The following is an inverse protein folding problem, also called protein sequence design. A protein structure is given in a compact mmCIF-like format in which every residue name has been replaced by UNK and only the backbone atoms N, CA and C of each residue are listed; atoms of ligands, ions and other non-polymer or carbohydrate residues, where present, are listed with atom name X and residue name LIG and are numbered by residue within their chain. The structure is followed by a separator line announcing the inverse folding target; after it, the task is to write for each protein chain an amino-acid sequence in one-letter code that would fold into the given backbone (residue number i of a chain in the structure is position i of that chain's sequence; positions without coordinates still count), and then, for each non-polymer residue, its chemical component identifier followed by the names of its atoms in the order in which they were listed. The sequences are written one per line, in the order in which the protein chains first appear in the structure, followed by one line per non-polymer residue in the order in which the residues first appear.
data_IF_420868751744
#
_entry.id   IF_420868751744
#
_cell.length_a   1.000
_cell.length_b   1.000
_cell.length_c   1.000
_cell.angle_alpha   90.00
_cell.angle_beta   90.00
_cell.angle_gamma   90.00
#
_symmetry.space_group_name_H-M   'P 1'
#
loop_
_entity.id
_entity.type
_entity.pdbx_description
1 polymer ?
#
# COMPACT_ATOMS: atom_id res chain seq x y z
N UNK A 1 -9.62 -6.80 -10.10
CA UNK A 1 -10.07 -6.41 -9.05
C UNK A 1 -9.49 -6.61 -7.72
N UNK A 2 -10.06 -5.83 -6.53
CA UNK A 2 -9.29 -6.02 -5.56
C UNK A 2 -10.75 -5.37 -4.71
N UNK A 3 -10.70 -6.23 -3.51
CA UNK A 3 -12.04 -5.69 -2.67
C UNK A 3 -11.21 -4.21 -1.95
N UNK A 4 -11.89 -3.38 -1.24
CA UNK A 4 -11.53 -2.28 -0.22
C UNK A 4 -11.87 -3.14 0.87
N UNK A 5 -10.86 -2.48 1.95
CA UNK A 5 -10.81 -3.03 3.55
C UNK A 5 -9.28 -2.91 3.91
N UNK A 6 -9.64 -2.42 5.18
CA UNK A 6 -8.22 -2.46 5.97
C UNK A 6 -7.02 -3.95 5.76
N UNK A 7 -6.19 -3.50 5.79
CA UNK A 7 -5.10 -4.57 4.87
C UNK A 7 -4.31 -4.65 6.50
N UNK A 8 -4.19 -5.77 6.78
CA UNK A 8 -3.76 -6.52 7.68
C UNK A 8 -2.55 -7.67 7.14
N UNK A 9 -1.39 -7.40 8.40
CA UNK A 9 -0.32 -8.83 7.95
C UNK A 9 -0.26 -9.47 9.11
N UNK A 10 -0.10 -10.63 9.30
CA UNK A 10 0.43 -11.67 10.06
C UNK A 10 1.45 -12.69 9.99
N UNK A 11 2.50 -12.66 10.43
CA UNK A 11 4.14 -13.75 9.92
C UNK A 11 2.85 -15.14 10.77
N UNK A 12 2.78 -15.85 9.89
CA UNK A 12 2.46 -17.20 10.70
C UNK A 12 4.07 -17.97 11.49
N UNK A 13 3.54 -18.39 12.45
CA UNK A 13 4.57 -19.16 13.08
C UNK A 13 5.04 -20.49 12.61
N UNK A 14 3.66 -21.36 12.01
CA UNK A 14 4.50 -22.11 11.07
C UNK A 14 5.02 -21.97 10.15
N UNK A 15 5.16 -21.26 8.71
CA UNK A 15 5.49 -21.35 8.13
C UNK A 15 6.70 -20.17 7.97
N UNK A 16 7.87 -19.71 7.22
CA UNK A 16 8.57 -18.41 7.67
C UNK A 16 7.56 -17.29 6.44
N UNK A 17 6.61 -17.44 6.26
CA UNK A 17 5.93 -16.68 5.12
C UNK A 17 5.02 -15.67 5.83
N UNK A 18 4.47 -14.33 5.72
CA UNK A 18 3.46 -13.48 5.62
C UNK A 18 2.41 -13.53 4.97
N UNK A 19 1.37 -13.62 5.94
CA UNK A 19 -0.27 -13.66 5.34
C UNK A 19 -0.92 -12.27 5.31
N UNK A 20 -1.10 -11.56 3.94
CA UNK A 20 -1.74 -10.54 3.81
C UNK A 20 -3.47 -10.50 3.61
N UNK A 21 -4.15 -10.04 4.62
CA UNK A 21 -5.50 -9.94 4.74
C UNK A 21 -6.17 -8.73 4.61
N UNK A 22 -7.26 -8.70 3.96
CA UNK A 22 -8.23 -7.46 3.98
C UNK A 22 -9.26 -7.77 4.58
N UNK A 23 -9.61 -6.90 5.43
CA UNK A 23 -10.72 -6.63 6.53
C UNK A 23 -11.57 -6.07 6.21
N UNK A 24 -12.58 -6.73 5.94
CA UNK A 24 -13.96 -5.71 5.75
C UNK A 24 -14.82 -5.76 6.66
N UNK A 25 -14.65 -4.59 7.71
CA UNK A 25 -15.48 -4.16 8.83
C UNK A 25 -17.02 -3.88 8.22
N UNK A 26 -17.98 -4.88 8.90
CA UNK A 26 -19.31 -5.33 8.65
C UNK A 26 -20.21 -3.83 9.19
N UNK A 27 -19.55 -3.21 9.99
CA UNK A 27 -20.52 -2.18 10.96
C UNK A 27 -20.92 -0.94 9.88
N UNK A 28 -20.03 -0.81 9.00
CA UNK A 28 -20.74 0.54 8.05
C UNK A 28 -20.99 0.21 7.02
N UNK A 29 -22.09 0.27 6.38
CA UNK A 29 -22.69 -0.21 5.15
C UNK A 29 -22.14 -0.10 3.38
N UNK A 30 -21.77 1.34 3.97
CA UNK A 30 -20.62 2.31 2.95
C UNK A 30 -19.68 1.20 2.20
N UNK A 31 -18.76 0.59 2.95
CA UNK A 31 -17.69 0.11 2.73
C UNK A 31 -17.39 -1.56 1.87
N UNK A 32 -19.01 -2.17 2.38
CA UNK A 32 -18.85 -3.65 2.28
C UNK A 32 -18.91 -3.53 0.14
N UNK A 33 -19.56 -3.02 -0.48
CA UNK A 33 -19.16 -2.98 -2.00
C UNK A 33 -18.06 -2.29 -2.53
N UNK A 34 -17.39 -1.55 -2.20
CA UNK A 34 -16.46 -0.84 -2.45
C UNK A 34 -14.85 -1.73 -2.94
N UNK A 35 -15.24 -1.25 -4.46
CA UNK A 35 -13.42 -2.27 -4.76
C UNK A 35 -13.04 -1.58 -5.73
N UNK A 36 -11.48 -1.93 -5.76
CA UNK A 36 -10.45 -0.50 -7.20
C UNK A 36 -10.25 -2.16 -7.80
N UNK A 37 -10.27 -1.37 -9.39
CA UNK A 37 -9.95 -2.33 -10.48
C UNK A 37 -8.60 -1.56 -10.63
N UNK A 38 -7.48 -2.62 -10.82
CA UNK A 38 -6.30 -2.34 -11.36
C UNK A 38 -6.05 -3.11 -12.60
N UNK A 39 -5.44 -2.57 -13.75
CA UNK A 39 -5.12 -2.97 -14.97
C UNK A 39 -3.72 -3.00 -15.55
N UNK A 40 -3.25 -4.31 -15.90
CA UNK A 40 -1.93 -4.49 -16.18
C UNK A 40 -1.79 -3.80 -17.63
N UNK A 41 -0.84 -3.51 -17.53
CA UNK A 41 -0.34 -2.62 -18.63
C UNK A 41 1.01 -3.80 -19.46
N UNK A 42 0.47 -4.49 -20.22
CA UNK A 42 1.80 -5.88 -20.24
C UNK A 42 3.03 -5.00 -21.21
N UNK A 43 3.30 -4.19 -21.61
CA UNK A 43 3.97 -3.68 -22.62
C UNK A 43 4.65 -3.19 -21.58
N UNK A 44 4.99 -1.96 -20.65
CA UNK A 44 5.44 -1.47 -19.38
C UNK A 44 5.59 -2.42 -18.25
N UNK A 45 4.99 -3.36 -18.09
CA UNK A 45 5.43 -4.13 -16.91
C UNK A 45 4.67 -3.45 -15.69
N UNK A 46 3.61 -2.91 -15.65
CA UNK A 46 3.27 -2.03 -14.78
C UNK A 46 1.81 -2.73 -14.80
N UNK A 47 1.34 -2.60 -12.89
CA UNK A 47 0.40 -2.93 -12.75
C UNK A 47 -0.20 -0.77 -12.36
N UNK A 48 -1.55 -0.60 -12.96
CA UNK A 48 -2.15 0.37 -12.96
C UNK A 48 -3.42 0.73 -12.23
N UNK A 49 -3.34 1.78 -11.47
CA UNK A 49 -4.94 1.95 -10.86
C UNK A 49 -5.67 3.13 -12.32
N UNK A 50 -6.90 2.82 -12.55
CA UNK A 50 -8.18 3.21 -13.32
C UNK A 50 -7.82 4.81 -12.56
N UNK A 51 -8.73 5.03 -12.09
CA UNK A 51 -9.75 6.43 -12.30
C UNK A 51 -9.27 7.66 -10.44
N UNK A 52 -8.70 7.09 -9.50
CA UNK A 52 -8.34 8.04 -8.10
C UNK A 52 -7.19 8.26 -7.68
N UNK A 53 -7.06 8.99 -6.95
CA UNK A 53 -5.47 9.29 -5.96
C UNK A 53 -6.22 8.06 -4.88
N UNK A 54 -7.21 7.99 -4.42
CA UNK A 54 -7.53 6.99 -3.17
C UNK A 54 -6.68 5.28 -3.84
N UNK A 55 -7.37 5.22 -5.17
CA UNK A 55 -6.71 3.70 -5.90
C UNK A 55 -5.29 3.79 -6.07
N UNK A 56 -4.38 4.38 -6.70
CA UNK A 56 -3.24 4.80 -6.55
C UNK A 56 -2.65 4.73 -4.92
N UNK A 57 -3.36 5.10 -3.86
CA UNK A 57 -2.47 5.20 -2.84
C UNK A 57 -2.95 3.54 -2.17
N UNK A 58 -4.33 2.92 -2.63
CA UNK A 58 -4.50 2.02 -2.08
C UNK A 58 -3.79 0.59 -2.85
N UNK A 59 -3.35 0.97 -4.03
CA UNK A 59 -2.42 0.18 -4.96
C UNK A 59 -0.90 0.09 -4.03
N UNK A 60 -0.55 1.39 -3.63
CA UNK A 60 0.88 1.70 -3.42
C UNK A 60 0.88 0.90 -1.70
N UNK A 61 -0.14 0.75 -0.74
CA UNK A 61 -0.52 0.19 0.87
C UNK A 61 -0.26 -1.30 0.03
N UNK A 62 -0.92 -2.44 -0.91
CA UNK A 62 -0.97 -2.95 -0.88
C UNK A 62 0.18 -3.68 -1.79
N UNK A 63 1.07 -3.10 -2.31
CA UNK A 63 2.59 -3.09 -2.54
C UNK A 63 3.50 -3.35 -1.44
N UNK A 64 3.30 -2.70 -0.59
CA UNK A 64 4.13 -2.20 0.50
C UNK A 64 3.63 -3.48 1.97
N UNK A 65 2.58 -3.86 1.62
CA UNK A 65 1.90 -5.01 2.39
C UNK A 65 2.50 -6.15 1.94
N UNK A 66 2.79 -6.14 1.04
CA UNK A 66 3.36 -7.50 0.29
C UNK A 66 4.30 -7.77 -0.06
N UNK A 67 5.43 -6.11 0.20
CA UNK A 67 6.55 -6.65 -0.18
C UNK A 67 7.35 -7.70 0.63
N UNK A 68 8.27 -8.30 -0.55
CA UNK A 68 9.58 -9.64 -0.23
C UNK A 68 10.48 -8.86 -0.83
N UNK A 69 11.61 -9.30 -0.66
CA UNK A 69 13.06 -8.59 -0.49
C UNK A 69 13.25 -9.42 -2.18
N UNK A 70 12.54 -10.39 -2.83
CA UNK A 70 12.87 -10.86 -3.98
C UNK A 70 11.47 -9.81 -5.00
N UNK A 71 12.46 -9.54 -6.50
CA UNK A 71 11.80 -8.80 -7.32
C UNK A 71 10.57 -9.74 -7.84
N UNK A 72 9.24 -9.10 -7.89
CA UNK A 72 8.09 -9.17 -8.88
C UNK A 72 8.24 -10.09 -10.16
N UNK A 73 8.19 -11.33 -10.18
CA UNK A 73 8.30 -11.75 -11.79
C UNK A 73 7.60 -10.85 -12.84
N UNK A 74 6.76 -10.23 -12.41
CA UNK A 74 5.76 -9.30 -13.80
C UNK A 74 6.63 -7.85 -13.93
N UNK A 75 6.59 -7.43 -12.39
CA UNK A 75 7.13 -5.88 -12.67
C UNK A 75 8.57 -6.04 -12.63
N UNK A 76 9.54 -6.39 -11.86
CA UNK A 76 10.46 -6.62 -11.76
C UNK A 76 11.30 -5.75 -10.87
N UNK A 77 10.15 -5.36 -9.95
CA UNK A 77 10.44 -4.38 -9.28
C UNK A 77 10.26 -5.02 -7.59
N UNK A 78 10.76 -5.08 -6.81
CA UNK A 78 10.36 -5.17 -5.23
C UNK A 78 9.01 -4.77 -5.08
N UNK A 79 8.38 -5.14 -3.85
CA UNK A 79 6.98 -4.53 -3.65
C UNK A 79 6.87 -3.00 -2.97
N UNK A 80 8.23 -2.64 -2.19
CA UNK A 80 8.61 -1.62 -1.93
C UNK A 80 8.90 -0.27 -2.97
N UNK A 81 9.87 -0.94 -3.53
CA UNK A 81 10.04 0.28 -4.70
C UNK A 81 9.04 0.47 -5.26
N UNK A 82 8.08 -0.71 -5.99
CA UNK A 82 6.67 -0.41 -6.46
C UNK A 82 5.98 0.46 -5.95
N UNK A 83 5.51 0.41 -4.45
CA UNK A 83 5.09 1.45 -3.62
C UNK A 83 5.82 3.00 -3.53
N UNK A 84 6.70 2.89 -3.66
CA UNK A 84 7.62 4.31 -3.43
C UNK A 84 7.01 5.10 -5.21
N UNK A 85 7.46 4.37 -5.91
CA UNK A 85 7.03 4.61 -7.29
C UNK A 85 5.81 5.07 -7.60
N UNK A 86 4.92 4.66 -6.78
CA UNK A 86 3.21 5.06 -7.13
C UNK A 86 3.02 6.39 -6.42
N UNK A 87 3.56 6.26 -5.16
CA UNK A 87 3.72 7.21 -3.78
C UNK A 87 4.07 8.84 -4.73
N UNK A 88 5.19 8.58 -5.58
CA UNK A 88 5.73 9.62 -6.39
C UNK A 88 5.23 10.05 -7.34
N UNK A 89 4.43 9.34 -7.33
CA UNK A 89 3.96 9.36 -9.45
C UNK A 89 2.58 10.79 -9.08
N UNK A 90 2.38 11.22 -9.82
CA UNK A 90 1.28 12.75 -9.51
C UNK A 90 -0.38 12.06 -9.79
N UNK A 91 -0.49 10.84 -10.11
CA UNK A 91 -1.44 10.26 -9.55
C UNK A 91 -2.06 10.16 -8.08
N UNK A 92 -1.07 9.92 -7.36
CA UNK A 92 -1.82 9.95 -5.70
C UNK A 92 -1.70 11.50 -5.65
N UNK A 93 -1.66 12.62 -6.55
CA UNK A 93 -1.88 14.05 -5.43
C UNK A 93 -3.28 14.09 -6.50
N UNK A 94 -3.93 15.63 -5.32
CA UNK A 94 -5.29 15.87 -5.55
C UNK A 94 -5.29 17.27 -5.60
N UNK A 95 -5.82 17.93 -6.28
CA UNK A 95 -5.96 19.37 -6.00
C UNK A 95 -7.11 20.12 -5.01
N UNK A 96 -7.83 18.92 -4.38
CA UNK A 96 -9.26 18.39 -3.25
C UNK A 96 -7.92 17.99 -2.03
N UNK A 97 -8.77 18.44 -0.96
CA UNK A 97 -8.19 17.52 0.74
C UNK A 97 -8.80 16.18 0.39
N UNK A 98 -7.65 15.69 0.60
CA UNK A 98 -8.36 13.96 1.03
C UNK A 98 -9.27 13.45 1.90
N UNK A 99 -10.40 12.95 0.96
CA UNK A 99 -11.09 12.06 1.98
C UNK A 99 -10.71 11.36 3.22
N UNK A 100 -11.65 10.91 3.96
CA UNK A 100 -11.31 9.70 5.45
C UNK A 100 -10.78 8.92 4.70
N UNK A 101 -11.18 7.72 4.07
CA UNK A 101 -11.07 6.80 2.94
C UNK A 101 -9.30 6.80 2.44
N UNK A 102 -9.41 8.14 1.99
CA UNK A 102 -7.92 8.21 1.44
C UNK A 102 -7.03 8.43 2.51
N UNK A 103 -7.13 9.25 3.61
CA UNK A 103 -6.51 9.68 4.50
C UNK A 103 -6.16 8.39 5.51
N UNK A 104 -6.88 7.54 5.86
CA UNK A 104 -6.89 6.30 6.07
C UNK A 104 -5.78 4.90 6.03
N UNK A 105 -5.92 5.35 4.47
CA UNK A 105 -4.84 4.65 3.60
C UNK A 105 -3.62 5.29 3.91
N UNK A 106 -3.19 6.53 3.88
CA UNK A 106 -2.31 6.95 4.16
C UNK A 106 -1.41 6.89 5.45
N UNK A 107 -2.83 6.84 6.71
CA UNK A 107 -2.46 6.42 8.25
C UNK A 107 -1.62 5.07 7.87
N UNK A 108 -2.20 4.49 6.72
CA UNK A 108 -1.78 2.79 7.10
C UNK A 108 -0.13 2.58 6.51
N UNK A 109 -0.18 3.65 5.18
CA UNK A 109 1.84 3.49 5.28
C UNK A 109 2.32 4.39 5.86
N UNK A 110 1.85 5.09 6.67
CA UNK A 110 2.98 6.05 7.15
C UNK A 110 3.51 5.20 8.85
N UNK A 111 2.16 3.70 9.47
CA UNK A 111 2.23 2.70 9.97
C UNK A 111 3.41 2.13 10.03
N UNK A 112 3.77 1.77 8.44
CA UNK A 112 4.97 0.66 7.93
C UNK A 112 5.69 1.11 7.43
N UNK A 113 5.66 2.77 7.30
CA UNK A 113 7.10 3.43 6.86
C UNK A 113 8.21 3.54 8.14
N UNK A 114 9.49 3.35 7.80
CA UNK A 114 10.70 3.35 8.59
C UNK A 114 10.43 4.91 9.56
N UNK A 115 10.67 5.31 10.46
CA UNK A 115 10.51 6.11 11.13
C UNK A 115 12.04 7.05 11.27
N UNK A 116 11.82 8.30 10.98
CA UNK A 116 13.08 8.91 10.68
C UNK A 116 13.62 9.45 12.06
N UNK A 117 14.52 8.70 13.16
CA UNK A 117 14.65 9.07 14.54
C UNK A 117 16.50 9.07 13.98
N UNK A 118 16.78 10.31 13.74
CA UNK A 118 18.12 11.08 13.69
C UNK A 118 19.63 10.32 14.75
N UNK A 119 18.94 9.71 15.80
CA UNK A 119 19.87 8.85 16.03
C UNK A 119 19.22 8.01 17.24
N UNK A 120 19.93 6.73 17.22
CA UNK A 120 19.09 5.79 18.47
C UNK A 120 19.36 6.26 19.29
N UNK A 121 18.28 5.95 20.38
CA UNK A 121 18.19 7.09 21.87
C UNK A 121 19.40 6.84 22.83
N UNK A 122 20.44 5.91 22.84
CA UNK A 122 21.67 5.82 23.33
C UNK A 122 22.66 6.43 22.50
N UNK A 123 22.70 6.50 21.64
CA UNK A 123 23.69 7.83 20.52
C UNK A 123 23.41 9.03 20.80
N UNK A 124 23.77 10.22 21.83
CA UNK A 124 24.07 11.50 21.95
C UNK A 124 25.33 11.89 20.60
N UNK A 125 25.05 12.76 20.22
CA UNK A 125 25.75 13.49 19.01
C UNK A 125 27.05 14.46 19.45
N UNK A 126 28.30 13.77 19.47
CA UNK A 126 29.25 14.58 19.94
C UNK A 126 29.28 16.07 19.65
#
# INVERSE_FOLDING_TARGET
IVPFGQVQAIKKSDHNHQIVTIERKSTSTSFLHQYFVFVLNDRLRILQPTDSPTGWLYLALLHAMTSHPLLDQYTGMTGMERSFQLLHSAGCWSDQPYDSITRNILLQIATISPKVNFYPEHLTCM
#
